data_IF_533363220476
#
_entry.id   IF_533363220476
#
_cell.length_a   1.000
_cell.length_b   1.000
_cell.length_c   1.000
_cell.angle_alpha   90.00
_cell.angle_beta   90.00
_cell.angle_gamma   90.00
#
_symmetry.space_group_name_H-M   'P 1'
#
loop_
_entity.id
_entity.type
_entity.pdbx_description
1 polymer ?
#
# COMPACT_ATOMS: atom_id res chain seq x y z
N UNK A 1 -4.33 -24.81 15.09
CA UNK A 1 -4.25 -23.52 14.49
C UNK A 1 -3.58 -22.40 15.63
N UNK A 2 -2.11 -22.84 15.92
CA UNK A 2 -1.96 -21.59 16.42
C UNK A 2 -2.11 -20.68 16.71
N UNK A 3 -3.21 -19.73 17.12
CA UNK A 3 -3.40 -18.74 16.87
C UNK A 3 -3.09 -17.39 17.02
N UNK A 4 -2.27 -16.38 16.44
CA UNK A 4 -1.42 -14.92 17.45
C UNK A 4 -2.54 -14.41 17.48
N UNK A 5 -2.56 -13.52 19.16
CA UNK A 5 -3.11 -12.67 19.76
C UNK A 5 -3.24 -11.83 18.91
N UNK A 6 -4.38 -10.76 18.29
CA UNK A 6 -4.91 -9.57 17.76
C UNK A 6 -3.75 -8.55 18.54
N UNK A 7 -2.97 -8.02 17.95
CA UNK A 7 -2.40 -6.64 18.19
C UNK A 7 -0.89 -6.58 18.95
N UNK A 8 -0.38 -7.65 18.52
CA UNK A 8 0.85 -8.04 18.76
C UNK A 8 1.85 -7.47 18.30
N UNK A 9 3.21 -6.85 19.10
CA UNK A 9 4.01 -6.33 18.23
C UNK A 9 5.21 -6.94 17.81
N UNK A 10 5.71 -6.86 16.83
CA UNK A 10 6.39 -7.55 15.78
C UNK A 10 7.55 -7.00 15.23
N UNK A 11 8.90 -7.55 16.03
CA UNK A 11 9.97 -7.23 15.56
C UNK A 11 10.75 -8.16 14.44
N UNK A 12 11.54 -7.35 13.78
CA UNK A 12 12.28 -7.51 12.77
C UNK A 12 13.91 -7.36 13.48
N UNK A 13 14.58 -8.82 13.27
CA UNK A 13 16.29 -8.64 13.95
C UNK A 13 16.52 -7.77 12.62
N UNK A 14 17.46 -7.05 12.72
CA UNK A 14 17.78 -6.26 11.25
C UNK A 14 18.83 -6.97 11.05
N UNK A 15 19.73 -7.90 11.29
CA UNK A 15 20.49 -8.22 11.24
C UNK A 15 20.43 -10.01 10.75
N UNK A 16 21.91 -10.55 9.76
CA UNK A 16 21.80 -11.21 9.78
C UNK A 16 21.78 -12.76 11.05
N UNK A 17 21.10 -13.75 10.89
CA UNK A 17 20.71 -14.61 12.22
C UNK A 17 21.31 -16.31 11.50
N UNK A 18 21.92 -16.66 12.44
CA UNK A 18 22.30 -18.18 12.37
C UNK A 18 21.34 -19.18 12.32
N UNK A 19 20.94 -19.55 11.26
CA UNK A 19 19.44 -20.34 11.17
C UNK A 19 19.68 -21.89 11.84
N UNK A 20 20.97 -22.06 12.39
CA UNK A 20 21.32 -23.30 12.92
C UNK A 20 20.55 -23.25 14.57
N UNK A 21 20.54 -22.32 14.93
CA UNK A 21 20.04 -21.72 16.02
C UNK A 21 18.50 -21.95 16.37
N UNK A 22 18.55 -22.99 17.92
CA UNK A 22 17.20 -23.43 18.32
C UNK A 22 16.20 -21.96 19.50
N UNK A 23 15.65 -22.84 19.90
CA UNK A 23 14.59 -21.70 20.45
C UNK A 23 15.51 -20.69 21.57
N UNK A 24 16.06 -21.70 22.34
CA UNK A 24 16.82 -20.72 23.61
C UNK A 24 17.50 -20.00 22.74
N UNK A 25 18.78 -20.45 21.68
CA UNK A 25 19.55 -19.65 21.66
C UNK A 25 18.77 -18.44 20.55
N UNK A 26 18.37 -18.61 20.14
CA UNK A 26 17.21 -17.26 19.90
C UNK A 26 16.59 -16.40 20.62
N UNK A 27 16.05 -16.90 21.66
CA UNK A 27 15.63 -16.21 22.96
C UNK A 27 16.50 -14.90 23.69
N UNK A 28 17.76 -16.05 23.39
CA UNK A 28 19.05 -15.47 24.05
C UNK A 28 19.23 -13.97 23.24
N UNK A 29 19.58 -14.44 21.89
CA UNK A 29 19.78 -13.29 20.78
C UNK A 29 18.50 -12.10 21.12
N UNK A 30 17.28 -12.46 21.04
CA UNK A 30 16.21 -11.22 21.83
C UNK A 30 17.12 -10.08 23.31
N UNK A 31 16.78 -11.28 23.75
CA UNK A 31 17.20 -11.08 25.26
C UNK A 31 18.75 -9.86 25.83
N UNK A 32 19.75 -10.50 24.58
CA UNK A 32 20.80 -10.14 24.40
C UNK A 32 21.77 -8.51 23.11
N UNK A 33 20.79 -9.47 22.02
CA UNK A 33 21.45 -8.98 20.73
C UNK A 33 19.88 -7.49 20.69
N UNK A 34 18.82 -7.51 20.56
CA UNK A 34 17.77 -6.91 21.05
C UNK A 34 17.60 -6.12 21.85
N UNK A 35 17.84 -6.86 23.45
CA UNK A 35 17.92 -5.71 24.61
C UNK A 35 16.13 -5.61 24.99
N UNK A 36 15.83 -7.12 24.46
CA UNK A 36 13.92 -7.15 25.00
C UNK A 36 13.88 -8.58 25.35
N UNK A 37 12.93 -8.49 26.17
CA UNK A 37 12.20 -9.74 26.97
C UNK A 37 11.29 -10.84 25.81
N UNK A 38 11.87 -11.75 25.85
CA UNK A 38 11.40 -12.87 24.48
C UNK A 38 9.95 -13.05 25.38
N UNK A 39 9.84 -13.59 26.62
CA UNK A 39 8.87 -13.79 27.41
C UNK A 39 7.53 -12.57 27.12
N UNK A 40 7.34 -11.50 26.76
CA UNK A 40 7.10 -10.33 27.15
C UNK A 40 6.02 -11.01 25.97
N UNK A 41 5.50 -11.68 25.21
CA UNK A 41 4.27 -11.81 24.46
C UNK A 41 4.72 -11.07 23.02
N UNK A 42 5.74 -11.06 22.75
CA UNK A 42 5.88 -10.17 21.50
C UNK A 42 6.74 -11.46 20.19
N UNK A 43 6.46 -10.74 19.10
CA UNK A 43 7.04 -11.59 18.00
C UNK A 43 8.27 -11.02 17.65
N UNK A 44 9.22 -12.45 17.57
CA UNK A 44 10.76 -12.35 16.90
C UNK A 44 11.07 -12.82 15.70
N UNK A 45 11.23 -11.99 14.36
CA UNK A 45 11.29 -12.44 13.44
C UNK A 45 12.68 -12.63 13.00
N UNK A 46 13.56 -13.37 12.43
CA UNK A 46 15.31 -13.77 12.17
C UNK A 46 15.13 -14.45 11.03
N UNK A 47 15.71 -13.82 10.00
CA UNK A 47 16.10 -13.90 8.95
C UNK A 47 17.69 -14.72 8.63
N UNK A 48 17.85 -15.61 7.51
CA UNK A 48 19.03 -16.27 7.53
C UNK A 48 19.79 -15.78 6.34
N UNK A 49 21.10 -15.50 6.46
CA UNK A 49 22.06 -15.15 5.03
C UNK A 49 21.64 -15.48 3.86
N UNK A 50 21.15 -16.54 3.37
CA UNK A 50 20.45 -17.15 2.69
C UNK A 50 19.07 -16.65 1.71
N UNK A 51 18.38 -16.16 3.02
CA UNK A 51 17.27 -14.83 2.55
C UNK A 51 16.18 -16.12 1.92
N UNK A 52 16.11 -17.15 2.17
CA UNK A 52 15.03 -18.71 1.59
C UNK A 52 14.06 -18.69 3.08
N UNK A 53 15.15 -18.96 4.29
CA UNK A 53 14.59 -19.12 5.73
C UNK A 53 14.63 -18.07 6.31
N UNK A 54 12.83 -18.04 7.34
CA UNK A 54 12.90 -17.39 8.53
C UNK A 54 12.34 -18.11 9.60
N UNK A 55 12.27 -17.59 10.92
CA UNK A 55 12.35 -18.16 11.79
C UNK A 55 11.50 -17.04 12.94
N UNK A 56 10.28 -17.43 13.54
CA UNK A 56 9.63 -16.42 13.81
C UNK A 56 9.62 -17.25 15.46
N UNK A 57 10.00 -16.08 16.59
CA UNK A 57 10.03 -16.75 17.91
C UNK A 57 9.12 -15.75 18.62
N UNK A 58 8.01 -16.57 19.42
CA UNK A 58 7.42 -15.66 20.67
C UNK A 58 6.76 -16.69 21.78
N UNK A 59 6.31 -16.38 22.77
CA UNK A 59 6.08 -17.07 23.43
C UNK A 59 4.45 -17.07 23.65
N UNK A 60 3.71 -17.75 23.85
CA UNK A 60 2.23 -17.64 24.08
C UNK A 60 1.73 -17.50 25.41
N UNK A 61 2.07 -17.40 26.54
CA UNK A 61 2.13 -17.48 28.02
C UNK A 61 2.43 -18.44 28.69
N UNK A 62 2.07 -19.43 28.00
CA UNK A 62 2.25 -21.28 28.67
C UNK A 62 3.76 -21.93 28.20
N UNK A 63 4.25 -21.54 27.05
CA UNK A 63 5.40 -22.02 26.32
C UNK A 63 6.15 -20.69 25.14
N UNK A 64 7.35 -21.45 24.78
CA UNK A 64 7.87 -20.51 23.67
C UNK A 64 7.61 -21.79 22.23
N UNK A 65 6.83 -20.93 21.66
CA UNK A 65 6.51 -21.24 20.31
C UNK A 65 7.49 -21.13 19.17
N UNK A 66 8.06 -21.05 18.40
CA UNK A 66 8.74 -21.21 17.12
C UNK A 66 8.35 -21.58 16.07
N UNK A 67 8.21 -20.89 14.98
CA UNK A 67 7.59 -20.80 13.60
C UNK A 67 8.91 -21.12 12.60
N UNK A 68 9.32 -21.87 11.46
CA UNK A 68 9.75 -22.09 10.56
C UNK A 68 9.65 -22.42 9.09
N UNK A 69 9.13 -21.04 8.41
CA UNK A 69 9.38 -21.19 7.22
C UNK A 69 10.60 -21.16 5.49
N UNK A 70 10.42 -22.13 5.13
CA UNK A 70 11.24 -22.25 3.35
C UNK A 70 10.24 -21.84 2.96
N UNK A 71 11.27 -20.90 2.05
CA UNK A 71 10.87 -20.57 0.58
C UNK A 71 10.91 -21.76 -0.49
N UNK A 72 10.91 -22.44 -1.24
CA UNK A 72 11.05 -23.03 -2.33
C UNK A 72 11.66 -22.52 -3.35
N UNK A 73 10.86 -21.43 -3.66
CA UNK A 73 11.48 -20.43 -4.72
C UNK A 73 11.57 -18.59 -4.25
N UNK A 74 12.32 -17.90 -4.48
CA UNK A 74 12.65 -16.59 -3.91
C UNK A 74 13.29 -16.50 -2.86
N UNK A 75 13.68 -15.24 -2.36
CA UNK A 75 13.79 -14.81 -1.22
C UNK A 75 12.83 -13.80 -0.16
N UNK A 76 12.81 -13.74 1.14
CA UNK A 76 12.22 -13.12 1.90
C UNK A 76 12.85 -11.79 1.50
N UNK A 77 12.00 -10.59 1.62
CA UNK A 77 12.79 -9.17 1.68
C UNK A 77 12.84 -8.54 2.89
N UNK A 78 13.90 -8.47 3.27
CA UNK A 78 13.74 -7.95 4.54
C UNK A 78 14.52 -6.32 4.65
N UNK A 79 14.28 -5.72 5.83
CA UNK A 79 14.54 -4.17 6.31
C UNK A 79 16.37 -4.15 6.67
N UNK A 80 17.24 -3.68 5.70
CA UNK A 80 18.06 -3.78 6.05
C UNK A 80 18.52 -2.70 7.27
N UNK A 81 18.63 -3.04 8.15
CA UNK A 81 19.03 -1.82 9.38
C UNK A 81 20.45 -2.03 9.87
N UNK A 82 21.26 -1.35 9.27
CA UNK A 82 22.90 -0.69 9.36
C UNK A 82 23.57 -0.83 10.63
N UNK A 83 22.58 -0.90 11.74
CA UNK A 83 22.84 -1.19 13.75
C UNK A 83 22.37 -2.04 13.68
N UNK A 84 21.85 -3.63 13.56
CA UNK A 84 21.91 -4.74 13.72
C UNK A 84 20.58 -4.83 14.66
N UNK A 85 19.83 -3.61 15.08
CA UNK A 85 18.80 -3.32 15.83
C UNK A 85 17.56 -3.76 15.46
N UNK A 86 16.87 -4.15 16.20
CA UNK A 86 15.58 -4.08 16.13
C UNK A 86 14.77 -3.89 15.58
N UNK A 87 13.96 -4.05 14.23
CA UNK A 87 13.40 -2.38 13.79
C UNK A 87 11.73 -2.95 14.49
N UNK A 88 10.55 -2.31 14.57
CA UNK A 88 9.33 -2.58 14.56
C UNK A 88 8.97 -2.12 13.88
N UNK A 89 8.08 -3.67 13.45
CA UNK A 89 7.25 -3.28 12.16
C UNK A 89 5.89 -2.84 12.97
N UNK A 90 5.79 -1.96 13.78
CA UNK A 90 4.69 -1.16 13.89
C UNK A 90 4.35 -0.57 13.19
N UNK A 91 3.52 -1.12 11.78
CA UNK A 91 3.34 -0.15 10.97
C UNK A 91 1.25 0.18 11.26
N UNK A 92 1.78 1.69 11.45
CA UNK A 92 0.11 2.48 11.84
C UNK A 92 -0.79 2.30 10.01
N UNK A 93 -0.06 2.10 9.13
CA UNK A 93 -0.29 1.63 8.05
C UNK A 93 -1.63 0.56 7.67
N UNK A 94 -1.28 -0.63 8.42
CA UNK A 94 -1.44 -1.78 8.21
C UNK A 94 -3.44 -2.09 8.94
N UNK A 95 -3.85 -0.84 9.40
CA UNK A 95 -5.09 -0.49 9.83
C UNK A 95 -5.82 0.01 8.54
N UNK A 96 -5.07 0.98 7.65
CA UNK A 96 -5.37 1.39 6.70
C UNK A 96 -5.48 0.39 5.16
N UNK A 97 -4.38 -0.24 5.36
CA UNK A 97 -4.85 -1.09 4.60
C UNK A 97 -4.66 -2.78 5.54
N UNK A 98 -5.59 -2.81 5.35
CA UNK A 98 -6.41 -3.96 5.24
C UNK A 98 -5.49 -5.31 5.17
N UNK A 99 -4.80 -6.61 5.21
CA UNK A 99 -3.93 -6.85 4.47
C UNK A 99 -4.72 -7.48 3.32
N UNK A 100 -4.46 -7.04 2.10
CA UNK A 100 -5.48 -6.36 0.62
C UNK A 100 -5.57 -8.38 0.66
N UNK A 101 -6.67 -8.65 0.59
CA UNK A 101 -7.51 -10.19 0.54
C UNK A 101 -6.47 -10.29 -0.95
N UNK A 102 -5.33 -10.74 -0.99
CA UNK A 102 -4.49 -11.34 -2.20
C UNK A 102 -4.10 -12.62 -2.02
N UNK A 103 -5.36 -13.18 -2.67
CA UNK A 103 -4.88 -14.88 -2.70
C UNK A 103 -3.31 -14.90 -3.03
N UNK A 104 -2.56 -15.53 -2.42
CA UNK A 104 -1.27 -16.29 -2.80
C UNK A 104 -1.48 -16.83 -3.77
N UNK A 105 -1.93 -16.22 -5.02
CA UNK A 105 -1.73 -16.95 -6.28
C UNK A 105 -0.15 -16.63 -6.46
N UNK A 106 0.28 -18.39 -7.38
CA UNK A 106 1.44 -17.79 -8.52
C UNK A 106 0.99 -16.45 -9.48
N UNK A 107 1.96 -16.26 -9.74
CA UNK A 107 2.03 -14.77 -10.34
C UNK A 107 1.56 -15.49 -11.57
N UNK A 108 0.65 -14.97 -12.84
CA UNK A 108 0.30 -16.20 -13.57
C UNK A 108 1.30 -15.20 -14.26
N UNK A 109 2.45 -15.93 -15.18
CA UNK A 109 3.27 -15.85 -16.28
C UNK A 109 2.15 -16.07 -17.57
N UNK A 110 1.54 -14.67 -18.07
CA UNK A 110 1.28 -14.32 -19.11
C UNK A 110 0.91 -13.23 -19.29
N UNK A 111 1.43 -12.09 -20.06
CA UNK A 111 0.52 -10.90 -20.36
C UNK A 111 0.71 -9.53 -19.63
N UNK A 112 1.26 -8.73 -20.55
CA UNK A 112 1.01 -7.13 -19.77
C UNK A 112 -0.32 -6.43 -19.21
N UNK A 113 -1.04 -7.01 -20.03
CA UNK A 113 -3.20 -6.59 -19.37
C UNK A 113 -3.27 -7.39 -17.57
N UNK A 114 -3.08 -8.48 -17.47
CA UNK A 114 -3.02 -9.48 -16.42
C UNK A 114 -2.10 -8.40 -15.10
N UNK A 115 -1.38 -7.94 -15.28
CA UNK A 115 -0.79 -6.60 -14.28
C UNK A 115 -0.93 -5.29 -14.14
N UNK A 116 -1.78 -5.14 -15.18
CA UNK A 116 -2.23 -3.48 -15.57
C UNK A 116 -3.80 -3.58 -14.71
N UNK A 117 -4.47 -4.51 -14.62
CA UNK A 117 -5.87 -4.12 -14.23
C UNK A 117 -6.30 -4.37 -12.73
N UNK A 118 -5.12 -5.22 -12.16
CA UNK A 118 -5.45 -4.69 -10.56
C UNK A 118 -4.78 -3.67 -10.15
N UNK A 119 -3.88 -2.69 -10.70
CA UNK A 119 -3.32 -1.08 -10.68
C UNK A 119 -4.60 -0.82 -10.89
N UNK A 120 -5.10 -0.68 -12.12
CA UNK A 120 -6.20 -0.21 -12.31
C UNK A 120 -7.43 -0.18 -11.53
N UNK A 121 -7.79 -1.11 -11.00
CA UNK A 121 -9.04 -1.20 -9.96
C UNK A 121 -8.45 -0.67 -8.33
N UNK A 122 -7.12 -0.64 -7.90
CA UNK A 122 -6.59 -0.02 -6.57
C UNK A 122 -6.58 1.47 -6.76
N UNK A 123 -6.59 2.04 -7.84
CA UNK A 123 -6.66 3.25 -8.38
C UNK A 123 -8.31 4.16 -8.42
N UNK A 124 -9.47 3.28 -8.22
CA UNK A 124 -10.81 3.64 -9.21
C UNK A 124 -10.97 5.18 -8.81
N UNK A 125 -10.67 5.08 -7.21
CA UNK A 125 -10.94 6.63 -6.64
C UNK A 125 -10.69 7.49 -7.11
N UNK A 126 -9.14 7.70 -7.78
CA UNK A 126 -8.31 8.93 -7.68
C UNK A 126 -8.40 8.92 -9.76
N UNK A 127 -9.04 7.90 -10.28
CA UNK A 127 -9.21 7.87 -11.54
C UNK A 127 -10.86 8.29 -11.64
N UNK A 128 -11.52 8.10 -11.21
CA UNK A 128 -12.81 8.37 -11.13
C UNK A 128 -13.15 10.40 -10.36
N UNK A 129 -12.06 10.69 -9.88
CA UNK A 129 -11.95 12.09 -9.11
C UNK A 129 -11.50 13.00 -10.60
N UNK A 130 -10.35 12.03 -11.46
CA UNK A 130 -9.24 12.63 -12.05
C UNK A 130 -10.29 12.60 -13.75
N UNK A 131 -11.21 11.85 -14.04
CA UNK A 131 -11.86 12.01 -14.58
C UNK A 131 -13.62 12.91 -14.50
N UNK A 132 -13.82 13.01 -13.38
CA UNK A 132 -14.78 14.16 -12.98
C UNK A 132 -14.10 15.47 -13.32
N UNK A 133 -13.49 15.55 -12.58
CA UNK A 133 -12.19 17.03 -12.68
C UNK A 133 -12.08 17.20 -14.20
N UNK A 134 -11.67 16.10 -15.36
CA UNK A 134 -11.36 16.84 -16.73
C UNK A 134 -12.96 16.47 -17.36
N UNK A 135 -14.10 15.92 -17.17
CA UNK A 135 -15.32 16.84 -17.13
C UNK A 135 -16.00 18.08 -17.00
N UNK A 136 -15.98 18.23 -15.86
CA UNK A 136 -15.92 19.43 -15.45
C UNK A 136 -15.08 20.79 -16.30
N UNK A 137 -14.09 20.52 -16.02
CA UNK A 137 -12.82 21.37 -16.86
C UNK A 137 -13.34 21.81 -18.72
N UNK A 138 -13.97 20.39 -19.00
CA UNK A 138 -14.54 20.29 -20.43
C UNK A 138 -15.94 21.16 -20.74
N UNK A 139 -16.97 20.91 -19.53
CA UNK A 139 -17.78 21.90 -19.38
C UNK A 139 -17.75 23.61 -19.09
N UNK A 140 -16.92 23.97 -18.66
CA UNK A 140 -16.48 25.55 -18.10
C UNK A 140 -16.13 25.79 -19.73
N UNK A 141 -15.41 24.89 -20.33
CA UNK A 141 -14.53 25.43 -21.89
C UNK A 141 -15.92 25.50 -22.98
N UNK A 142 -16.76 24.81 -22.55
CA UNK A 142 -17.73 24.73 -23.83
C UNK A 142 -18.85 26.11 -22.99
N UNK A 143 -19.11 25.92 -22.01
CA UNK A 143 -20.15 27.38 -21.02
C UNK A 143 -19.22 28.63 -21.68
N UNK A 144 -17.95 28.82 -21.84
CA UNK A 144 -17.42 30.49 -21.83
C UNK A 144 -17.48 30.05 -23.28
N UNK A 145 -17.68 29.25 -24.25
CA UNK A 145 -17.93 29.44 -25.46
C UNK A 145 -19.52 29.73 -26.19
N UNK A 146 -20.23 29.22 -25.00
CA UNK A 146 -21.56 29.41 -25.45
C UNK A 146 -22.06 30.68 -25.33
N UNK A 147 -21.45 31.40 -23.80
CA UNK A 147 -21.62 32.83 -23.30
C UNK A 147 -21.07 33.75 -24.37
N UNK A 148 -20.17 33.41 -24.94
CA UNK A 148 -19.59 34.64 -25.97
C UNK A 148 -20.44 34.81 -27.17
N UNK A 149 -20.66 33.67 -27.70
CA UNK A 149 -21.44 33.49 -28.52
C UNK A 149 -23.08 33.88 -27.89
N UNK A 150 -23.48 34.11 -27.71
CA UNK A 150 -24.69 34.65 -27.02
C UNK A 150 -24.33 36.54 -26.69
N UNK A 151 -23.50 36.19 -26.47
CA UNK A 151 -22.90 38.12 -25.79
C UNK A 151 -22.68 38.66 -27.45
N UNK A 152 -22.65 38.08 -28.89
CA UNK A 152 -22.00 38.48 -30.07
C UNK A 152 -23.69 38.89 -30.87
N UNK A 153 -24.31 37.60 -30.58
CA UNK A 153 -25.56 37.86 -30.88
C UNK A 153 -26.74 39.09 -30.30
N UNK A 154 -26.15 39.19 -29.37
CA UNK A 154 -27.18 40.13 -28.53
C UNK A 154 -26.45 41.69 -29.35
N UNK A 155 -25.26 41.79 -29.53
CA UNK A 155 -24.78 42.86 -29.93
C UNK A 155 -25.00 43.41 -31.46
N UNK A 156 -25.10 41.67 -32.21
CA UNK A 156 -25.32 41.80 -33.38
C UNK A 156 -27.22 42.88 -33.34
N UNK A 157 -28.00 41.93 -32.50
CA UNK A 157 -29.38 42.40 -32.28
C UNK A 157 -29.53 43.53 -32.01
N UNK A 158 -28.33 43.69 -31.30
CA UNK A 158 -29.03 45.69 -30.87
C UNK A 158 -28.75 46.58 -32.21
N UNK A 159 -27.03 46.07 -33.22
CA UNK A 159 -26.63 46.79 -33.80
C UNK A 159 -27.28 47.31 -34.82
N UNK A 160 -28.08 45.91 -35.44
CA UNK A 160 -29.21 45.74 -36.66
C UNK A 160 -30.66 46.63 -36.44
N UNK A 161 -31.11 46.83 -34.87
CA UNK A 161 -31.97 47.97 -34.24
C UNK A 161 -31.24 49.23 -34.80
N UNK A 162 -30.59 49.85 -34.17
CA UNK A 162 -29.97 51.41 -34.45
C UNK A 162 -29.80 51.71 -35.53
N UNK A 163 -29.51 50.60 -36.71
CA UNK A 163 -28.88 51.09 -38.14
C UNK A 163 -29.99 51.13 -39.42
N UNK A 164 -30.91 49.95 -39.14
CA UNK A 164 -32.26 50.19 -40.18
C UNK A 164 -33.57 50.58 -39.21
N UNK A 165 -33.72 51.88 -38.32
CA UNK A 165 -34.97 51.55 -37.53
C UNK A 165 -35.89 51.54 -39.26
N UNK A 166 -36.92 50.55 -38.89
CA UNK A 166 -38.17 50.32 -39.96
C UNK A 166 -38.79 51.53 -40.18
N UNK A 167 -38.88 52.09 -41.49
CA UNK A 167 -39.63 52.92 -42.20
C UNK A 167 -40.73 52.30 -43.00
N UNK A 168 -41.60 51.95 -41.64
CA UNK A 168 -42.38 51.83 -41.51
C UNK A 168 -43.93 52.98 -42.34
N UNK A 169 -44.49 52.13 -43.16
CA UNK A 169 -45.59 52.60 -44.09
C UNK A 169 -46.44 51.76 -44.64
#
# INVERSE_FOLDING_TARGET
MIAFPAGMRVWIAGGVTDMRRGMNTLALQVQQGLGRDPHAGEIFCFRGRRGDLVKLLWHDGVGMSLYTKRLEAGKFIWPASTSGAAVPIFRPFETLVRPFGLPVRPMPGTGVWALIWPFARLFRGVLIAVGVLSVVSAAIGLAVVWALAFVVDGVTSQATASCWPTRAS
#
